data_IF_006095340815
#
_entry.id   IF_006095340815
#
_cell.length_a   1.000
_cell.length_b   1.000
_cell.length_c   1.000
_cell.angle_alpha   90.00
_cell.angle_beta   90.00
_cell.angle_gamma   90.00
#
_symmetry.space_group_name_H-M   'P 1'
#
loop_
_entity.id
_entity.type
_entity.pdbx_description
1 polymer ?
#
# COMPACT_ATOMS: atom_id res chain seq x y z
N UNK A 1 9.54 -9.03 7.39
CA UNK A 1 8.95 -8.66 5.90
C UNK A 1 7.47 -9.03 5.84
N UNK A 2 6.88 -9.19 7.13
CA UNK A 2 5.33 -9.12 7.26
C UNK A 2 4.75 -7.96 7.35
N UNK A 3 5.05 -6.84 7.54
CA UNK A 3 4.55 -5.28 7.11
C UNK A 3 4.68 -5.40 5.64
N UNK A 4 5.24 -5.67 5.02
CA UNK A 4 4.77 -5.55 3.27
C UNK A 4 4.03 -6.19 3.04
N UNK A 5 3.89 -7.20 3.67
CA UNK A 5 3.00 -8.74 2.91
C UNK A 5 1.27 -7.99 3.45
N UNK A 6 1.53 -7.48 4.75
CA UNK A 6 0.56 -6.86 5.88
C UNK A 6 -0.16 -5.25 4.54
N UNK A 7 0.60 -4.70 3.79
CA UNK A 7 0.91 -3.19 3.17
C UNK A 7 0.41 -3.69 1.86
N UNK A 8 0.42 -5.06 1.11
CA UNK A 8 0.15 -5.72 0.21
C UNK A 8 -0.92 -5.83 0.05
N UNK A 9 -1.75 -6.42 1.10
CA UNK A 9 -2.86 -6.76 1.81
C UNK A 9 -3.98 -5.85 1.38
N UNK A 10 -3.50 -4.75 2.33
CA UNK A 10 -4.36 -3.61 2.46
C UNK A 10 -4.75 -2.62 1.14
N UNK A 11 -3.16 -2.51 0.21
CA UNK A 11 -3.33 -1.72 -1.19
C UNK A 11 -4.89 -2.75 -2.36
N UNK A 12 -4.54 -4.51 -1.37
CA UNK A 12 -5.41 -5.40 -2.60
C UNK A 12 -6.92 -5.37 -1.78
N UNK A 13 -6.91 -4.85 -0.75
CA UNK A 13 -8.51 -4.32 0.22
C UNK A 13 -9.07 -3.34 -0.88
N UNK A 14 -8.59 -2.47 -1.15
CA UNK A 14 -9.05 -1.07 -1.88
C UNK A 14 -9.97 -1.77 -2.77
N UNK A 15 -9.98 -3.06 -3.34
CA UNK A 15 -10.70 -3.16 -4.55
C UNK A 15 -12.13 -3.97 -3.81
N UNK A 16 -12.42 -4.41 -2.76
CA UNK A 16 -13.44 -4.13 -2.36
C UNK A 16 -14.09 -2.74 -1.44
N UNK A 17 -13.89 -1.94 -1.68
CA UNK A 17 -14.08 -0.81 -1.71
C UNK A 17 -15.78 0.10 -1.92
N UNK A 18 -16.42 -1.06 -3.13
CA UNK A 18 -17.25 -0.75 -3.95
C UNK A 18 -18.39 -1.92 -3.17
N UNK A 19 -17.62 -2.79 -2.04
CA UNK A 19 -18.70 -4.19 -1.42
C UNK A 19 -19.58 -3.81 -0.34
N UNK A 20 -20.77 -3.01 -0.68
CA UNK A 20 -22.17 -2.26 0.31
C UNK A 20 -21.56 -3.13 1.78
N UNK A 21 -20.97 -4.04 2.55
CA UNK A 21 -21.17 -4.23 3.46
C UNK A 21 -19.63 -3.84 4.20
N UNK A 22 -18.52 -3.64 3.82
CA UNK A 22 -16.80 -3.57 4.26
C UNK A 22 -16.68 -2.46 4.21
N UNK A 23 -17.76 -1.13 4.18
CA UNK A 23 -17.61 0.27 4.00
C UNK A 23 -17.04 0.43 5.67
N UNK A 24 -17.49 0.08 6.75
CA UNK A 24 -16.70 0.15 7.75
C UNK A 24 -15.68 0.00 8.29
N UNK A 25 -15.15 -1.31 7.81
CA UNK A 25 -14.10 -2.00 8.02
C UNK A 25 -13.01 -1.08 6.57
N UNK A 26 -13.23 -0.52 5.83
CA UNK A 26 -12.40 0.27 4.46
C UNK A 26 -12.59 1.85 4.92
N UNK A 27 -13.01 2.20 5.92
CA UNK A 27 -12.85 3.50 6.80
C UNK A 27 -11.84 3.63 8.12
N UNK A 28 -12.00 2.35 8.52
CA UNK A 28 -10.76 1.77 9.58
C UNK A 28 -9.80 1.46 8.61
N UNK A 29 -9.64 0.94 7.73
CA UNK A 29 -8.19 0.74 7.06
C UNK A 29 -8.02 2.06 6.68
N UNK A 30 -8.73 2.81 6.32
CA UNK A 30 -8.08 4.14 5.45
C UNK A 30 -7.25 5.01 6.34
N UNK A 31 -7.76 4.49 7.61
CA UNK A 31 -7.33 5.43 8.86
C UNK A 31 -5.91 5.27 9.30
N UNK A 32 -5.80 3.31 8.80
CA UNK A 32 -4.08 3.05 8.85
C UNK A 32 -3.10 3.16 7.85
N UNK A 33 -3.85 3.15 6.91
CA UNK A 33 -3.00 3.45 6.09
C UNK A 33 -1.97 4.12 5.68
N UNK A 34 -2.05 5.25 6.57
CA UNK A 34 -1.10 5.97 6.35
C UNK A 34 -0.04 5.95 8.09
N UNK A 35 0.00 5.40 8.96
CA UNK A 35 0.77 4.91 9.93
C UNK A 35 0.99 3.72 9.36
N UNK A 36 0.75 2.68 8.65
CA UNK A 36 0.89 1.06 8.07
C UNK A 36 2.16 1.18 6.64
N UNK A 37 1.84 2.89 5.84
CA UNK A 37 2.65 3.12 5.22
C UNK A 37 4.09 3.20 5.16
N UNK A 38 4.06 4.36 6.35
CA UNK A 38 5.40 4.48 7.03
C UNK A 38 6.08 3.55 7.74
N UNK A 39 5.54 3.06 8.84
CA UNK A 39 6.22 1.29 8.93
C UNK A 39 7.05 0.65 7.78
N UNK A 40 5.77 0.21 6.69
CA UNK A 40 6.80 -0.07 5.31
C UNK A 40 7.85 0.31 4.65
N UNK A 41 7.65 1.44 4.89
CA UNK A 41 8.67 2.58 4.27
C UNK A 41 10.07 2.60 4.53
N UNK A 42 10.14 3.09 6.08
CA UNK A 42 11.16 2.49 6.59
C UNK A 42 11.89 0.82 6.67
N UNK A 43 10.82 0.25 7.27
CA UNK A 43 11.27 -1.28 7.06
C UNK A 43 11.79 -1.53 5.68
N UNK A 44 11.50 -1.37 4.31
CA UNK A 44 11.71 -0.95 2.75
C UNK A 44 13.10 -0.35 3.06
N UNK A 45 13.68 0.43 3.65
CA UNK A 45 15.09 1.43 3.41
C UNK A 45 15.82 0.80 4.20
N UNK A 46 15.49 -0.11 5.69
CA UNK A 46 16.39 -0.71 6.56
C UNK A 46 16.81 -2.18 6.00
N UNK A 47 16.14 -2.60 4.75
CA UNK A 47 16.13 -3.78 4.28
C UNK A 47 17.11 -3.79 2.85
N UNK A 48 17.69 -2.90 2.88
CA UNK A 48 19.24 -2.88 1.58
C UNK A 48 19.32 -2.87 2.19
N UNK A 49 20.31 -3.46 3.15
CA UNK A 49 21.86 -3.34 3.54
C UNK A 49 21.90 -5.10 4.15
N UNK A 50 20.61 -5.53 4.32
CA UNK A 50 20.49 -7.23 4.78
C UNK A 50 20.43 -7.99 3.31
N UNK A 51 21.47 -7.62 2.81
CA UNK A 51 22.06 -8.56 1.18
C UNK A 51 20.59 -8.61 0.02
N UNK A 52 21.48 -9.00 -1.58
CA UNK A 52 20.83 -9.13 -2.30
C UNK A 52 19.35 -9.76 -2.32
N UNK A 53 19.02 -10.84 -1.49
CA UNK A 53 17.48 -11.15 -1.32
C UNK A 53 16.69 -10.60 -1.27
N UNK A 54 17.16 -8.86 -0.41
CA UNK A 54 15.79 -8.86 0.37
C UNK A 54 15.59 -7.16 -0.60
N UNK A 55 17.17 -7.17 -1.24
CA UNK A 55 16.41 -5.90 -2.36
C UNK A 55 15.17 -5.71 -3.42
N UNK A 56 14.58 -7.00 -3.55
CA UNK A 56 13.32 -7.00 -4.25
C UNK A 56 12.11 -6.68 -3.12
N UNK A 57 12.27 -6.95 -2.21
CA UNK A 57 10.86 -6.67 -1.00
C UNK A 57 11.61 -5.35 -0.64
N UNK A 58 12.81 -4.72 -0.41
CA UNK A 58 13.09 -3.13 -0.29
C UNK A 58 12.36 -2.86 -0.72
N UNK A 59 12.90 -2.74 -2.28
CA UNK A 59 12.14 -1.43 -3.59
C UNK A 59 10.65 -1.92 -3.12
N UNK A 60 9.96 -3.29 -3.07
CA UNK A 60 8.42 -3.63 -2.91
C UNK A 60 7.92 -2.45 -2.19
N UNK A 61 9.09 -2.56 -0.67
CA UNK A 61 8.45 -1.90 0.30
C UNK A 61 8.27 -0.49 0.57
N UNK A 62 9.46 0.26 -0.03
CA UNK A 62 9.23 1.22 -0.58
C UNK A 62 7.98 2.24 -1.61
N UNK A 63 7.57 0.84 -2.72
CA UNK A 63 6.70 1.90 -3.57
C UNK A 63 5.45 0.93 -3.14
N UNK A 64 4.88 0.05 -2.04
CA UNK A 64 3.98 0.01 -1.64
C UNK A 64 3.63 1.16 -0.22
N UNK A 65 4.93 1.07 0.56
CA UNK A 65 4.71 2.32 1.69
C UNK A 65 4.56 3.59 1.63
N UNK A 66 5.04 4.14 0.17
CA UNK A 66 4.53 5.42 -0.99
C UNK A 66 3.44 5.32 -1.25
N UNK A 67 2.70 3.94 -1.87
CA UNK A 67 1.39 4.16 -2.71
C UNK A 67 0.31 4.25 -1.16
N UNK A 68 0.64 3.47 -0.11
CA UNK A 68 -0.30 3.96 0.96
C UNK A 68 0.15 5.18 1.78
N UNK A 69 0.95 5.72 1.61
CA UNK A 69 0.70 7.39 1.77
C UNK A 69 0.73 8.94 0.80
N UNK A 70 0.48 7.93 -0.04
CA UNK A 70 -0.48 9.02 -1.13
C UNK A 70 -1.91 8.72 -0.70
N UNK A 71 -2.24 7.87 -0.51
CA UNK A 71 -3.70 7.73 -0.06
C UNK A 71 -4.24 8.71 0.74
N UNK A 72 -3.42 9.60 1.12
CA UNK A 72 -3.67 11.00 1.91
C UNK A 72 -4.15 11.92 1.01
N UNK A 73 -3.83 11.80 -0.55
CA UNK A 73 -4.25 13.05 -1.39
C UNK A 73 -5.94 12.75 -1.24
N UNK A 74 -6.23 11.83 -1.11
CA UNK A 74 -8.07 11.38 -1.01
C UNK A 74 -8.64 11.84 0.08
N UNK A 75 -7.59 11.96 1.63
CA UNK A 75 -8.39 12.52 2.73
C UNK A 75 -8.30 14.10 2.37
N UNK A 76 -7.59 14.90 1.35
CA UNK A 76 -7.55 16.63 1.27
C UNK A 76 -9.11 16.76 0.48
N UNK A 77 -9.73 17.67 1.09
CA UNK A 77 -10.79 17.97 0.53
C UNK A 77 -10.69 18.58 -0.73
N UNK A 78 -9.94 19.96 -1.21
CA UNK A 78 -9.47 20.90 -1.83
C UNK A 78 -9.28 20.68 -3.29
N UNK A 79 -9.87 19.67 -3.77
CA UNK A 79 -9.56 19.83 -5.31
C UNK A 79 -10.56 18.92 -6.23
N UNK A 80 -12.19 19.38 -5.87
CA UNK A 80 -13.37 18.62 -6.38
C UNK A 80 -13.44 17.77 -8.03
N UNK A 81 -12.65 18.32 -8.86
CA UNK A 81 -12.97 18.17 -10.30
C UNK A 81 -11.53 16.95 -10.69
N UNK A 82 -10.18 17.26 -9.77
CA UNK A 82 -9.24 16.11 -10.34
C UNK A 82 -9.07 14.99 -9.57
N UNK A 83 -9.47 14.70 -8.15
CA UNK A 83 -9.49 13.89 -7.05
C UNK A 83 -10.24 12.56 -7.89
N UNK A 84 -11.22 12.82 -8.54
CA UNK A 84 -11.81 11.34 -9.20
C UNK A 84 -10.89 10.52 -10.40
N UNK A 85 -10.50 11.17 -11.04
CA UNK A 85 -9.54 10.56 -11.92
C UNK A 85 -8.46 10.31 -11.34
N UNK A 86 -7.66 10.72 -10.66
CA UNK A 86 -6.93 10.71 -9.64
C UNK A 86 -6.41 9.38 -8.46
N UNK A 87 -7.99 9.43 -8.08
CA UNK A 87 -8.54 8.33 -7.27
C UNK A 87 -9.16 7.00 -8.04
N UNK A 88 -9.11 7.52 -9.46
CA UNK A 88 -9.42 6.06 -10.25
C UNK A 88 -8.04 5.37 -10.69
N UNK A 89 -7.28 6.29 -11.40
CA UNK A 89 -5.96 5.70 -11.49
C UNK A 89 -4.90 4.93 -9.92
N UNK A 90 -5.08 6.21 -9.13
CA UNK A 90 -4.40 4.83 -7.83
C UNK A 90 -4.67 3.75 -7.57
N UNK A 91 -6.46 3.80 -7.92
CA UNK A 91 -7.22 2.77 -7.17
C UNK A 91 -6.45 1.18 -8.55
N UNK A 92 -6.37 1.80 -9.89
CA UNK A 92 -5.78 0.69 -11.02
C UNK A 92 -4.61 0.60 -10.42
N UNK A 93 -3.62 0.96 -9.61
CA UNK A 93 -1.95 0.91 -9.61
C UNK A 93 -1.93 -0.04 -8.10
N UNK A 94 -2.66 0.50 -7.20
CA UNK A 94 -2.97 -0.25 -6.02
C UNK A 94 -2.99 -1.72 -5.97
N UNK A 95 -4.03 -2.28 -6.77
CA UNK A 95 -3.81 -4.03 -6.92
C UNK A 95 -2.22 -4.42 -7.42
N UNK A 96 -2.13 -4.08 -8.86
CA UNK A 96 -1.02 -4.60 -9.22
C UNK A 96 0.30 -4.33 -8.15
N UNK A 97 0.07 -3.26 -7.41
CA UNK A 97 1.29 -2.83 -6.44
C UNK A 97 1.20 -4.27 -5.80
N UNK A 98 -0.04 -4.03 -4.54
CA UNK A 98 -0.76 -5.08 -3.98
C UNK A 98 0.05 -6.85 -4.29
N UNK A 99 -0.53 -7.38 -5.35
CA UNK A 99 -0.43 -8.43 -5.52
C UNK A 99 1.59 -8.45 -5.42
N UNK A 100 2.13 -7.54 -6.06
CA UNK A 100 3.83 -7.50 -6.26
C UNK A 100 4.41 -7.54 -4.85
N UNK A 101 4.08 -6.92 -4.30
CA UNK A 101 4.08 -6.34 -2.45
C UNK A 101 4.15 -7.71 -1.76
N UNK A 102 2.93 -8.68 -2.22
CA UNK A 102 2.83 -9.98 -1.35
C UNK A 102 3.75 -10.99 -2.23
N UNK A 103 4.08 -11.15 -3.12
CA UNK A 103 5.18 -12.06 -3.89
C UNK A 103 6.66 -11.71 -3.45
N UNK A 104 6.75 -10.26 -3.21
CA UNK A 104 7.78 -9.59 -2.97
C UNK A 104 8.32 -10.06 -1.70
N UNK A 105 6.83 -10.54 -0.45
CA UNK A 105 7.16 -10.09 0.79
C UNK A 105 7.35 -12.11 0.92
N UNK A 106 6.93 -12.44 0.10
CA UNK A 106 6.85 -14.10 0.21
C UNK A 106 8.38 -14.34 -0.29
N UNK A 107 8.63 -13.91 -1.49
CA UNK A 107 10.20 -14.11 -1.85
C UNK A 107 11.38 -13.56 -0.59
N UNK A 108 11.00 -13.00 0.16
CA UNK A 108 12.16 -12.32 1.52
C UNK A 108 11.68 -13.24 2.66
N UNK A 109 10.26 -13.79 3.11
CA UNK A 109 10.29 -14.64 3.97
C UNK A 109 11.32 -15.72 3.84
N UNK A 110 10.90 -16.73 2.48
CA UNK A 110 11.58 -18.07 2.63
C UNK A 110 13.14 -17.54 2.35
#
# INVERSE_FOLDING_TARGET
MEWLLFGGLILVMSIFSKVPHIEEAIKFLNAIKIPVGIVIFLIGLSSFDMGGRYVFGAMMALIAGTTLFFNLFRLIPKAEISIEKVSTIITAFELPIGILAILAALIAMF
#
